data_IF_071220312931
#
_entry.id   IF_071220312931
#
_cell.length_a   1.000
_cell.length_b   1.000
_cell.length_c   1.000
_cell.angle_alpha   90.00
_cell.angle_beta   90.00
_cell.angle_gamma   90.00
#
_symmetry.space_group_name_H-M   'P 1'
#
loop_
_entity.id
_entity.type
_entity.pdbx_description
1 polymer ?
#
# COMPACT_ATOMS: atom_id res chain seq x y z
N UNK A 1 23.36 33.58 19.98
CA UNK A 1 22.98 31.82 19.81
C UNK A 1 21.63 30.92 19.10
N UNK A 2 22.16 31.24 17.80
CA UNK A 2 21.03 30.09 17.79
C UNK A 2 21.89 28.35 17.93
N UNK A 3 20.62 27.88 18.34
CA UNK A 3 20.93 26.44 18.45
C UNK A 3 20.65 25.78 17.33
N UNK A 4 21.65 25.13 16.53
CA UNK A 4 21.87 23.77 15.69
C UNK A 4 21.12 22.70 16.64
N UNK A 5 20.10 22.45 15.86
CA UNK A 5 19.25 21.05 17.02
C UNK A 5 19.52 20.08 15.36
N UNK A 6 20.62 19.11 15.71
CA UNK A 6 21.11 18.20 14.35
C UNK A 6 19.55 17.28 14.14
N UNK A 7 19.26 17.13 12.97
CA UNK A 7 18.22 16.37 12.25
C UNK A 7 19.42 14.97 12.75
N UNK A 8 18.52 13.83 13.61
CA UNK A 8 18.88 12.73 13.08
C UNK A 8 18.84 11.85 11.66
N UNK A 9 19.73 11.27 11.47
CA UNK A 9 19.81 10.39 9.40
C UNK A 9 18.19 9.83 9.59
N UNK A 10 17.59 10.59 8.60
CA UNK A 10 16.32 10.07 8.00
C UNK A 10 16.91 9.01 7.04
N UNK A 11 16.34 7.99 6.19
CA UNK A 11 16.89 7.51 5.33
C UNK A 11 16.50 7.64 4.15
N UNK A 12 17.36 9.27 3.64
CA UNK A 12 16.99 9.47 1.94
C UNK A 12 17.43 8.49 1.05
N UNK A 13 16.20 7.33 0.53
CA UNK A 13 16.32 6.55 -0.50
C UNK A 13 15.18 6.15 -1.02
N UNK A 14 14.34 7.30 -1.92
CA UNK A 14 12.90 6.29 -2.32
C UNK A 14 13.51 7.58 -4.04
N UNK A 15 13.28 6.88 -4.57
CA UNK A 15 12.78 7.04 -6.13
C UNK A 15 11.28 7.30 -6.30
N UNK A 16 10.91 8.37 -6.03
CA UNK A 16 9.33 8.48 -6.57
C UNK A 16 8.89 8.86 -8.18
N UNK A 17 8.11 8.60 -8.40
CA UNK A 17 7.65 9.61 -9.56
C UNK A 17 7.11 10.64 -9.53
N UNK A 18 7.06 11.66 -9.16
CA UNK A 18 6.77 12.56 -9.05
C UNK A 18 5.69 13.06 -9.34
N UNK A 19 4.83 12.30 -10.21
CA UNK A 19 3.64 12.40 -10.94
C UNK A 19 2.68 12.08 -9.58
N UNK A 20 2.70 10.72 -9.09
CA UNK A 20 2.28 10.05 -8.17
C UNK A 20 1.87 10.88 -6.63
N UNK A 21 2.76 11.79 -6.14
CA UNK A 21 2.81 12.59 -5.30
C UNK A 21 1.63 14.03 -5.51
N UNK A 22 1.75 14.65 -6.66
CA UNK A 22 1.22 15.66 -7.13
C UNK A 22 -0.72 14.57 -7.58
N UNK A 23 -0.46 13.64 -7.77
CA UNK A 23 -2.10 13.05 -8.08
C UNK A 23 -2.45 12.44 -6.60
N UNK A 24 -1.96 12.06 -5.29
CA UNK A 24 -2.16 12.08 -4.33
C UNK A 24 -1.78 12.61 -2.84
N UNK A 25 -1.46 13.66 -3.60
CA UNK A 25 -1.18 15.36 -2.49
C UNK A 25 -2.42 15.77 -2.45
N UNK A 26 -2.88 15.85 -0.83
CA UNK A 26 -4.07 15.85 -0.18
C UNK A 26 -5.35 14.77 0.25
N UNK A 27 -4.79 13.77 -0.11
CA UNK A 27 -5.62 12.21 0.33
C UNK A 27 -5.35 12.15 1.98
N UNK A 28 -6.09 11.64 2.56
CA UNK A 28 -6.05 11.14 4.05
C UNK A 28 -4.92 10.12 3.80
N UNK A 29 -5.12 9.02 2.95
CA UNK A 29 -3.84 7.90 2.93
C UNK A 29 -2.84 8.39 2.70
N UNK A 30 -2.15 9.30 2.09
CA UNK A 30 -1.30 10.13 1.94
C UNK A 30 0.07 10.48 3.24
N UNK A 31 1.80 10.11 2.92
CA UNK A 31 1.98 11.14 3.98
C UNK A 31 2.08 12.95 3.05
N UNK A 32 1.79 13.54 3.95
CA UNK A 32 2.30 15.18 3.38
C UNK A 32 3.53 15.49 2.92
N UNK A 33 3.84 16.07 1.76
CA UNK A 33 4.89 16.61 1.00
C UNK A 33 5.58 17.57 2.00
N UNK A 34 6.44 17.50 2.61
CA UNK A 34 7.33 18.90 3.35
C UNK A 34 8.36 19.58 2.18
N UNK A 35 8.67 19.22 1.49
CA UNK A 35 9.69 19.80 0.23
C UNK A 35 10.27 18.81 -0.90
N UNK A 36 10.81 19.19 -1.31
CA UNK A 36 11.65 18.60 -2.60
C UNK A 36 12.79 19.61 -3.32
N UNK A 37 13.83 18.93 -3.91
CA UNK A 37 15.17 19.84 -4.44
C UNK A 37 15.42 18.33 -5.58
N UNK A 38 14.98 18.90 -6.86
CA UNK A 38 14.85 17.78 -8.22
C UNK A 38 14.15 16.60 -7.83
N UNK A 39 14.91 15.36 -7.86
CA UNK A 39 14.19 13.95 -7.60
C UNK A 39 14.36 13.68 -6.04
N UNK A 40 14.93 14.68 -4.76
CA UNK A 40 15.10 14.04 -3.84
C UNK A 40 13.81 15.16 -3.13
N UNK A 41 12.75 14.33 -1.94
CA UNK A 41 11.62 14.50 -1.60
C UNK A 41 11.45 14.57 -0.07
N UNK A 42 11.02 15.26 0.85
CA UNK A 42 10.85 14.91 1.84
C UNK A 42 9.40 14.76 2.64
N UNK A 43 9.20 14.04 2.95
CA UNK A 43 7.39 13.60 3.52
C UNK A 43 6.97 13.69 4.98
N UNK A 44 6.35 13.94 5.63
CA UNK A 44 6.22 13.77 7.17
C UNK A 44 6.28 12.36 7.73
N UNK A 45 6.62 12.49 8.57
CA UNK A 45 7.43 10.54 9.28
C UNK A 45 5.87 9.85 9.84
N UNK A 46 6.05 8.80 9.25
CA UNK A 46 4.96 7.66 9.79
C UNK A 46 5.67 7.36 10.76
N UNK A 47 4.81 7.32 11.98
CA UNK A 47 5.57 6.53 13.07
C UNK A 47 5.87 4.99 13.18
N UNK A 48 4.79 4.29 12.80
CA UNK A 48 4.64 2.88 12.73
C UNK A 48 4.76 2.77 11.21
N UNK A 49 5.76 1.85 10.31
CA UNK A 49 6.48 1.12 9.39
C UNK A 49 7.25 -0.30 9.90
N UNK A 50 6.81 -0.92 9.43
CA UNK A 50 5.66 -1.44 8.33
C UNK A 50 4.25 -1.96 8.82
N UNK A 51 3.53 -1.78 8.26
CA UNK A 51 2.36 -2.43 8.78
C UNK A 51 2.51 -2.99 10.01
N UNK A 52 2.72 -4.30 9.64
CA UNK A 52 2.88 -5.56 10.25
C UNK A 52 4.28 -6.28 9.96
N UNK A 53 4.98 -6.95 10.45
CA UNK A 53 6.01 -8.05 10.40
C UNK A 53 7.04 -7.08 10.75
N UNK A 54 7.98 -7.86 11.50
CA UNK A 54 9.66 -6.98 12.03
C UNK A 54 10.42 -7.05 11.06
N UNK A 55 11.47 -5.98 10.61
CA UNK A 55 12.24 -5.76 9.80
C UNK A 55 13.68 -5.62 10.72
N UNK A 56 13.70 -6.48 11.90
CA UNK A 56 15.15 -6.51 12.60
C UNK A 56 15.11 -8.01 13.16
N UNK A 57 16.63 -8.07 13.28
CA UNK A 57 17.52 -9.35 13.73
C UNK A 57 16.96 -9.94 15.11
N UNK A 58 15.91 -11.10 15.04
CA UNK A 58 16.28 -12.06 16.45
C UNK A 58 15.92 -12.19 17.73
N UNK A 59 15.90 -10.94 18.58
CA UNK A 59 16.00 -10.42 19.78
C UNK A 59 14.44 -10.54 20.13
N UNK A 60 13.41 -10.26 19.46
CA UNK A 60 12.77 -9.29 19.60
C UNK A 60 11.03 -10.44 19.69
N UNK A 61 10.75 -11.51 19.58
CA UNK A 61 9.48 -11.87 19.21
C UNK A 61 8.67 -11.97 21.03
N UNK A 62 9.63 -11.00 22.36
CA UNK A 62 9.10 -11.06 23.03
C UNK A 62 8.49 -9.49 23.17
N UNK A 63 8.62 -8.92 22.46
CA UNK A 63 7.78 -7.27 22.19
C UNK A 63 6.66 -7.26 21.62
N UNK A 64 6.67 -8.32 20.35
CA UNK A 64 5.70 -8.02 19.61
C UNK A 64 4.12 -8.44 20.66
N UNK A 65 3.97 -9.40 21.54
CA UNK A 65 2.67 -9.10 22.33
C UNK A 65 2.03 -8.00 23.04
N UNK A 66 3.05 -7.21 23.29
CA UNK A 66 2.82 -6.02 23.68
C UNK A 66 2.45 -4.86 23.29
N UNK A 67 3.42 -4.68 22.00
CA UNK A 67 3.60 -3.42 20.86
C UNK A 67 2.63 -3.57 19.81
N UNK A 68 1.96 -4.59 19.41
CA UNK A 68 0.66 -5.15 18.70
C UNK A 68 -0.05 -4.39 19.15
N UNK A 69 -0.76 -3.52 18.13
CA UNK A 69 -2.38 -2.81 18.58
C UNK A 69 -3.51 -4.18 18.66
N UNK A 70 -4.20 -3.69 19.66
CA UNK A 70 -5.21 -4.43 20.15
C UNK A 70 -6.70 -4.62 18.77
N UNK A 71 -7.19 -5.84 18.81
CA UNK A 71 -7.85 -5.75 17.34
C UNK A 71 -8.56 -4.79 16.97
N UNK A 72 -9.65 -4.38 17.73
CA UNK A 72 -10.64 -3.14 16.99
C UNK A 72 -9.39 -2.09 16.08
N UNK A 73 -8.18 -1.78 16.86
CA UNK A 73 -7.20 -0.64 16.27
C UNK A 73 -6.77 -1.82 14.83
N UNK A 74 -6.18 -3.01 15.08
CA UNK A 74 -6.45 -3.63 13.33
C UNK A 74 -7.39 -3.54 12.54
N UNK A 75 -8.49 -3.82 12.97
CA UNK A 75 -9.68 -3.50 12.43
C UNK A 75 -9.74 -2.08 11.61
N UNK A 76 -9.57 -1.25 12.36
CA UNK A 76 -9.69 0.23 11.98
C UNK A 76 -8.24 0.50 10.76
N UNK A 77 -7.48 -0.13 11.15
CA UNK A 77 -6.14 0.03 9.90
C UNK A 77 -6.84 -0.48 8.50
N UNK A 78 -6.93 -1.85 8.86
CA UNK A 78 -7.76 -2.59 7.88
C UNK A 78 -8.84 -1.69 6.90
N UNK A 79 -9.97 -1.35 7.80
CA UNK A 79 -10.85 -0.77 7.24
C UNK A 79 -10.06 0.60 5.96
N UNK A 80 -9.24 1.37 6.78
CA UNK A 80 -8.65 2.20 6.23
C UNK A 80 -7.97 2.20 4.73
N UNK A 81 -7.54 0.78 4.78
CA UNK A 81 -6.74 0.47 3.66
C UNK A 81 -7.73 -0.02 2.58
N UNK A 82 -9.27 -0.68 3.09
CA UNK A 82 -9.85 -0.68 2.25
C UNK A 82 -10.37 0.46 1.77
N UNK A 83 -10.46 1.61 2.43
CA UNK A 83 -10.95 3.54 1.81
C UNK A 83 -9.76 3.68 0.58
N UNK A 84 -8.70 3.48 0.66
CA UNK A 84 -7.24 3.54 -0.06
C UNK A 84 -8.15 3.10 -1.23
N UNK A 85 -8.16 1.68 -1.32
CA UNK A 85 -8.45 0.31 -2.48
C UNK A 85 -9.76 1.18 -3.19
N UNK A 86 -10.73 2.09 -2.57
CA UNK A 86 -11.72 2.81 -3.21
C UNK A 86 -11.46 3.81 -4.12
N UNK A 87 -10.75 4.56 -3.10
CA UNK A 87 -10.12 5.75 -3.38
C UNK A 87 -9.33 5.56 -4.63
N UNK A 88 -8.34 4.88 -5.19
CA UNK A 88 -7.66 4.52 -5.50
C UNK A 88 -8.49 3.91 -7.06
N UNK A 89 -9.82 3.33 -6.98
CA UNK A 89 -10.66 3.22 -7.86
C UNK A 89 -11.05 4.01 -8.80
N UNK A 90 -11.88 5.08 -7.60
CA UNK A 90 -12.85 5.64 -7.79
C UNK A 90 -12.27 7.40 -8.19
N UNK A 91 -10.70 7.66 -8.44
CA UNK A 91 -9.66 8.39 -8.50
C UNK A 91 -10.12 8.92 -10.01
N UNK A 92 -10.07 10.61 -9.94
CA UNK A 92 -10.38 11.80 -10.80
C UNK A 92 -9.20 11.38 -11.59
N UNK A 93 -8.26 10.42 -11.49
CA UNK A 93 -7.04 11.12 -12.58
C UNK A 93 -6.79 9.39 -13.32
N UNK A 94 -7.40 8.35 -13.26
CA UNK A 94 -7.31 7.15 -14.04
C UNK A 94 -7.47 5.95 -13.60
N UNK A 95 -7.13 4.72 -14.02
CA UNK A 95 -7.39 3.41 -12.92
C UNK A 95 -5.72 3.12 -12.53
N UNK A 96 -5.39 3.50 -11.27
CA UNK A 96 -3.98 3.09 -10.71
C UNK A 96 -4.21 1.81 -10.29
N UNK A 97 -2.90 0.99 -10.20
CA UNK A 97 -2.40 -0.54 -10.25
C UNK A 97 -1.72 -0.38 -9.14
N UNK A 98 -2.51 -1.30 -7.95
CA UNK A 98 -1.52 -1.39 -6.69
C UNK A 98 -1.11 -2.79 -6.68
N UNK A 99 0.47 -2.47 -7.27
CA UNK A 99 1.49 -3.73 -7.22
C UNK A 99 2.48 -4.44 -6.65
N UNK A 100 2.87 -5.31 -5.80
CA UNK A 100 3.68 -5.53 -5.35
C UNK A 100 2.99 -5.24 -3.71
N UNK A 101 1.84 -5.48 -3.87
CA UNK A 101 1.02 -4.88 -2.54
C UNK A 101 1.78 -5.49 -1.47
N UNK A 102 2.15 -5.27 -0.25
CA UNK A 102 2.94 -6.06 1.07
C UNK A 102 2.77 -5.03 2.26
N UNK A 103 3.00 -5.26 2.87
CA UNK A 103 3.06 -4.59 4.79
C UNK A 103 3.97 -3.82 4.57
N UNK A 104 5.07 -3.68 3.72
CA UNK A 104 5.99 -2.88 3.68
C UNK A 104 5.75 -1.47 2.78
N UNK A 105 4.84 -1.42 2.13
CA UNK A 105 4.37 -0.57 1.39
C UNK A 105 3.45 0.66 2.77
N UNK A 106 2.96 0.11 3.53
CA UNK A 106 2.44 0.76 4.11
C UNK A 106 2.49 0.87 5.46
N UNK A 107 2.19 2.01 6.43
CA UNK A 107 2.52 2.29 7.95
C UNK A 107 1.37 3.00 8.46
N UNK A 108 1.37 3.27 9.92
CA UNK A 108 0.33 3.98 10.61
C UNK A 108 0.22 5.23 11.60
N UNK A 109 -0.88 5.76 11.45
CA UNK A 109 -0.51 7.09 12.85
C UNK A 109 -0.43 6.54 13.83
N UNK A 110 -0.50 7.31 15.03
CA UNK A 110 -0.74 7.02 16.40
C UNK A 110 -1.88 6.66 16.87
N UNK A 111 -3.12 7.70 16.04
CA UNK A 111 -4.49 7.22 15.44
C UNK A 111 -4.90 6.20 14.87
N UNK A 112 -3.88 5.51 14.91
CA UNK A 112 -4.00 4.23 13.67
C UNK A 112 -4.82 4.26 12.29
N UNK A 113 -4.63 5.62 12.26
CA UNK A 113 -4.63 5.95 10.52
C UNK A 113 -3.66 5.28 9.09
N UNK A 114 -4.03 4.55 8.52
CA UNK A 114 -3.22 4.34 6.96
C UNK A 114 -2.45 5.10 6.21
N UNK A 115 -0.83 4.60 5.88
CA UNK A 115 -0.22 5.36 5.48
C UNK A 115 0.40 4.77 4.77
N UNK A 116 0.34 5.39 2.92
CA UNK A 116 0.98 4.55 2.32
C UNK A 116 2.27 5.19 2.47
N UNK A 117 3.72 4.52 2.82
CA UNK A 117 4.83 4.97 2.32
C UNK A 117 6.12 4.24 1.28
N UNK A 118 5.65 3.38 0.54
CA UNK A 118 6.32 3.14 -0.67
C UNK A 118 5.47 3.05 -1.79
N UNK A 119 4.99 4.72 -2.51
CA UNK A 119 4.23 4.79 -3.59
C UNK A 119 4.64 3.90 -4.87
N UNK A 120 6.10 3.78 -4.82
CA UNK A 120 6.20 3.21 -6.11
C UNK A 120 5.50 1.76 -7.08
N UNK A 121 4.76 1.17 -5.86
CA UNK A 121 4.02 0.21 -5.58
C UNK A 121 2.52 0.59 -6.58
N UNK A 122 2.25 1.89 -6.68
CA UNK A 122 0.98 2.21 -7.09
C UNK A 122 1.47 2.97 -8.84
N UNK A 123 1.28 2.45 -9.66
CA UNK A 123 1.71 2.69 -10.97
C UNK A 123 0.34 3.23 -11.63
N UNK A 124 0.48 4.05 -12.63
CA UNK A 124 -0.67 4.51 -13.33
C UNK A 124 -0.67 4.01 -14.94
N UNK A 125 -1.56 3.43 -14.98
CA UNK A 125 -2.60 2.77 -16.14
C UNK A 125 -1.79 3.58 -17.36
N UNK A 126 -0.85 3.07 -17.84
CA UNK A 126 -0.40 4.41 -19.35
C UNK A 126 -1.08 3.14 -20.82
N UNK A 127 -1.27 3.99 -21.50
CA UNK A 127 -1.56 3.04 -23.03
C UNK A 127 -0.53 3.04 -22.71
N UNK A 128 -0.11 1.39 -23.46
CA UNK A 128 1.00 0.48 -23.96
C UNK A 128 0.38 -0.27 -25.56
N UNK A 129 1.76 -0.21 -25.83
CA UNK A 129 1.72 -1.31 -27.69
C UNK A 129 2.16 -2.41 -26.84
N UNK A 130 1.58 -3.13 -26.98
CA UNK A 130 2.23 -4.80 -27.16
C UNK A 130 1.91 -5.61 -28.36
N UNK A 131 2.70 -6.52 -28.10
CA UNK A 131 2.73 -8.02 -29.47
C UNK A 131 2.43 -8.94 -28.77
N UNK A 132 2.39 -9.16 -27.19
CA UNK A 132 2.23 -10.34 -26.85
C UNK A 132 2.10 -9.83 -25.05
N UNK A 133 1.48 -10.58 -24.55
CA UNK A 133 0.97 -10.85 -22.90
C UNK A 133 1.81 -10.05 -22.32
N UNK A 134 3.65 -10.88 -22.42
CA UNK A 134 4.30 -10.33 -21.52
C UNK A 134 4.60 -9.45 -21.50
N UNK A 135 4.82 -8.34 -23.02
CA UNK A 135 4.61 -6.90 -23.11
C UNK A 135 4.01 -6.10 -22.18
N UNK A 136 3.13 -6.28 -21.75
CA UNK A 136 1.70 -5.86 -20.72
C UNK A 136 1.76 -5.85 -19.39
N UNK A 137 3.13 -5.93 -19.14
CA UNK A 137 3.71 -6.19 -17.44
C UNK A 137 3.70 -4.48 -16.57
N UNK A 138 2.86 -4.77 -16.13
CA UNK A 138 3.35 -3.25 -14.76
C UNK A 138 4.15 -3.08 -13.64
N UNK A 139 3.84 -4.26 -13.41
CA UNK A 139 4.77 -4.81 -11.55
C UNK A 139 5.00 -6.48 -11.70
N UNK A 140 5.38 -6.92 -10.56
CA UNK A 140 5.09 -8.50 -10.24
C UNK A 140 4.16 -8.96 -10.02
N UNK A 141 3.28 -8.58 -10.05
CA UNK A 141 1.71 -9.16 -9.50
C UNK A 141 0.17 -8.51 -10.29
N UNK A 142 1.00 -7.30 -11.40
CA UNK A 142 0.57 -6.17 -12.08
C UNK A 142 0.43 -6.71 -13.47
N UNK A 143 -0.32 -8.28 -14.03
CA UNK A 143 -0.36 -8.07 -15.59
C UNK A 143 -1.67 -7.72 -16.09
N UNK A 144 -1.82 -7.17 -17.26
CA UNK A 144 -2.94 -7.01 -17.86
C UNK A 144 -2.86 -8.17 -19.36
N UNK A 145 -3.70 -8.62 -20.49
CA UNK A 145 -3.72 -9.01 -21.57
C UNK A 145 -3.55 -7.78 -22.43
N UNK A 146 -2.85 -8.22 -23.65
CA UNK A 146 -2.42 -7.70 -24.89
C UNK A 146 -3.53 -7.93 -26.08
N UNK A 147 -4.21 -7.09 -26.36
CA UNK A 147 -5.42 -7.01 -27.16
C UNK A 147 -4.99 -7.25 -28.14
N UNK A 148 -4.99 -8.17 -28.89
CA UNK A 148 -4.15 -8.28 -30.41
C UNK A 148 -5.10 -7.83 -31.73
N UNK A 149 -6.15 -7.18 -31.63
CA UNK A 149 -6.70 -6.93 -32.88
C UNK A 149 -6.36 -5.31 -32.49
N UNK A 150 -6.19 -4.62 -31.14
CA UNK A 150 -5.41 -3.19 -31.01
C UNK A 150 -4.28 -3.13 -31.07
N UNK A 151 -3.54 -4.01 -30.77
CA UNK A 151 -2.34 -3.69 -30.70
C UNK A 151 -2.09 -2.96 -29.45
N UNK A 152 -2.91 -3.24 -28.22
CA UNK A 152 -2.67 -2.40 -27.07
C UNK A 152 -3.19 -2.96 -25.89
N UNK A 153 -2.13 -2.90 -24.91
CA UNK A 153 -2.69 -3.55 -23.51
C UNK A 153 -4.31 -3.23 -22.92
N UNK A 154 -5.04 -4.54 -22.11
CA UNK A 154 -6.11 -4.49 -21.96
C UNK A 154 -5.70 -2.97 -19.91
N UNK A 155 -7.26 -2.52 -19.95
CA UNK A 155 -7.86 -1.83 -19.02
C UNK A 155 -7.74 -3.28 -17.73
N UNK A 156 -8.06 -4.35 -18.07
CA UNK A 156 -8.46 -5.13 -16.90
C UNK A 156 -7.32 -6.15 -16.40
N UNK A 157 -6.84 -5.99 -15.36
CA UNK A 157 -6.14 -6.76 -14.69
C UNK A 157 -6.46 -8.12 -14.49
N UNK A 158 -5.25 -8.66 -13.99
CA UNK A 158 -5.94 -10.07 -13.77
C UNK A 158 -5.99 -10.49 -12.60
N UNK A 159 -5.94 -9.71 -11.65
CA UNK A 159 -6.09 -9.24 -10.12
C UNK A 159 -6.68 -8.09 -9.36
N UNK A 160 -7.12 -7.59 -9.12
CA UNK A 160 -8.16 -6.52 -8.72
C UNK A 160 -6.99 -5.81 -7.37
N UNK A 161 -7.14 -4.65 -7.04
CA UNK A 161 -6.44 -4.08 -5.79
C UNK A 161 -6.95 -4.52 -4.82
N UNK A 162 -8.33 -4.84 -4.46
CA UNK A 162 -9.10 -5.17 -3.42
C UNK A 162 -8.43 -6.83 -2.97
N UNK A 163 -8.42 -7.40 -4.19
CA UNK A 163 -8.23 -9.27 -3.58
C UNK A 163 -6.99 -9.08 -2.98
N UNK A 164 -5.96 -8.12 -3.77
CA UNK A 164 -4.55 -7.82 -3.11
C UNK A 164 -4.34 -7.59 -1.97
N UNK A 165 -4.90 -6.52 -1.24
CA UNK A 165 -5.14 -5.72 -0.41
C UNK A 165 -5.91 -7.09 0.93
N UNK A 166 -6.99 -7.63 0.66
CA UNK A 166 -7.32 -8.43 1.29
C UNK A 166 -6.45 -10.18 1.80
N UNK A 167 -5.44 -10.40 0.58
CA UNK A 167 -4.21 -11.19 0.77
C UNK A 167 -3.66 -10.70 1.98
N UNK A 168 -2.98 -9.50 1.67
CA UNK A 168 -2.45 -8.77 2.88
C UNK A 168 -2.79 -8.33 3.81
N UNK A 169 -3.73 -8.35 4.25
CA UNK A 169 -4.47 -8.06 5.30
C UNK A 169 -5.30 -9.53 6.33
N UNK A 170 -4.72 -10.64 5.48
CA UNK A 170 -5.86 -11.79 6.05
C UNK A 170 -4.73 -11.75 7.30
N UNK A 171 -3.55 -12.51 7.41
CA UNK A 171 -3.33 -13.23 8.54
C UNK A 171 -3.47 -11.55 9.58
N UNK A 172 -3.19 -10.83 9.54
CA UNK A 172 -2.93 -9.59 10.30
C UNK A 172 -4.33 -9.43 11.03
N UNK A 173 -5.60 -9.25 10.33
CA UNK A 173 -6.90 -9.50 10.53
C UNK A 173 -7.31 -10.18 11.61
N UNK A 174 -6.92 -11.62 11.10
CA UNK A 174 -7.16 -13.18 11.67
C UNK A 174 -6.58 -13.44 13.05
N UNK A 175 -5.20 -12.56 13.00
CA UNK A 175 -4.73 -13.01 14.26
C UNK A 175 -5.90 -12.00 15.57
N UNK A 176 -5.32 -12.69 16.78
CA UNK A 176 -6.55 -11.74 17.95
C UNK A 176 -7.81 -11.69 17.42
N UNK A 177 -8.65 -11.93 16.45
CA UNK A 177 -10.04 -11.54 16.23
C UNK A 177 -10.92 -12.37 17.41
N UNK A 178 -12.06 -11.72 17.86
CA UNK A 178 -12.86 -12.14 18.65
C UNK A 178 -13.28 -13.42 17.72
N UNK A 179 -13.57 -14.35 18.62
CA UNK A 179 -13.91 -15.70 18.52
C UNK A 179 -15.70 -15.40 18.15
N UNK A 180 -16.22 -14.51 18.00
CA UNK A 180 -17.84 -14.28 17.61
C UNK A 180 -17.75 -14.11 15.66
N UNK A 181 -16.60 -13.08 15.74
CA UNK A 181 -16.74 -12.68 14.13
C UNK A 181 -15.34 -13.74 13.68
N UNK A 182 -14.59 -14.36 13.89
CA UNK A 182 -13.74 -14.69 13.28
C UNK A 182 -13.54 -15.57 11.85
N UNK A 183 -14.84 -16.74 12.40
CA UNK A 183 -15.15 -17.45 11.06
C UNK A 183 -15.68 -16.43 9.75
N UNK A 184 -16.91 -15.72 10.30
CA UNK A 184 -17.25 -15.04 8.76
C UNK A 184 -16.10 -14.00 8.24
N UNK A 185 -15.08 -13.19 9.41
CA UNK A 185 -14.16 -12.60 8.99
C UNK A 185 -13.47 -13.12 7.80
N UNK A 186 -12.95 -14.84 8.47
CA UNK A 186 -11.87 -15.64 7.69
C UNK A 186 -12.83 -15.65 6.12
N UNK A 187 -14.31 -16.22 5.70
CA UNK A 187 -14.73 -16.52 4.99
C UNK A 187 -15.02 -15.37 3.86
N UNK A 188 -15.19 -14.10 4.67
CA UNK A 188 -15.18 -12.87 3.76
C UNK A 188 -13.79 -12.41 3.27
N UNK A 189 -12.96 -12.65 3.86
CA UNK A 189 -11.28 -12.62 3.25
C UNK A 189 -10.64 -13.55 2.40
N UNK A 190 -11.04 -15.04 2.55
CA UNK A 190 -10.90 -16.10 0.92
C UNK A 190 -11.62 -15.91 0.41
N UNK A 191 -13.28 -15.15 0.29
CA UNK A 191 -13.74 -14.80 -0.84
C UNK A 191 -13.05 -13.79 -1.25
N UNK A 192 -13.00 -12.66 -0.79
CA UNK A 192 -12.07 -11.57 -1.16
C UNK A 192 -10.85 -11.55 -2.26
N UNK A 193 -10.36 -12.47 -1.61
CA UNK A 193 -9.27 -13.44 -2.52
C UNK A 193 -9.27 -13.55 -3.32
N UNK A 194 -10.45 -14.37 -3.64
CA UNK A 194 -10.71 -15.31 -5.04
C UNK A 194 -11.23 -14.34 -6.15
N UNK A 195 -11.28 -12.78 -5.77
CA UNK A 195 -12.08 -12.13 -6.71
C UNK A 195 -11.17 -11.94 -8.19
N UNK A 196 -11.52 -12.18 -9.19
CA UNK A 196 -10.60 -11.93 -9.94
C UNK A 196 -11.05 -10.76 -10.84
#
# INVERSE_FOLDING_TARGET
RRQQQGWPDLPIRSTFSLGFTAVLQEREHTPRLLGFCGDLYVMEKVPYVPLYGVSLPWIVELIDQWAAPSWPRKAKIGIGLFELVEDVFHGTFGSFLMCDVSAAGFGYTERHDIKVVDARRIEVMRERRCEEDSDCMYGRDCLTSCDLTKHRCTTEVTQPNLAKVCGTLKDYLLYGAPSDIKDELEKQLYACIALK
#
